data_IF_912564406517
#
_entry.id   IF_912564406517
#
_cell.length_a   1.000
_cell.length_b   1.000
_cell.length_c   1.000
_cell.angle_alpha   90.00
_cell.angle_beta   90.00
_cell.angle_gamma   90.00
#
_symmetry.space_group_name_H-M   'P 1'
#
loop_
_entity.id
_entity.type
_entity.pdbx_description
1 polymer ?
#
# COMPACT_ATOMS: atom_id res chain seq x y z
N UNK A 1 19.24 -23.03 15.10
CA UNK A 1 18.87 -23.52 13.33
C UNK A 1 20.01 -22.33 12.67
N UNK A 2 21.28 -22.66 12.53
CA UNK A 2 21.77 -21.63 11.76
C UNK A 2 21.25 -21.56 10.50
N UNK A 3 21.11 -20.10 10.35
CA UNK A 3 20.74 -18.92 9.10
C UNK A 3 20.95 -19.97 8.05
N UNK A 4 20.45 -20.15 6.59
CA UNK A 4 20.90 -20.77 5.80
C UNK A 4 21.91 -19.79 5.27
N UNK A 5 23.24 -20.46 4.77
CA UNK A 5 23.96 -18.77 4.39
C UNK A 5 23.57 -18.66 3.07
N UNK A 6 23.42 -17.06 3.21
CA UNK A 6 22.90 -16.03 2.27
C UNK A 6 23.97 -16.33 1.08
N UNK A 7 23.13 -16.07 0.32
CA UNK A 7 23.67 -16.67 -2.01
C UNK A 7 24.22 -15.03 -1.87
N UNK A 8 23.04 -14.51 -1.54
CA UNK A 8 23.78 -12.84 -2.06
C UNK A 8 24.00 -11.91 -0.90
N UNK A 9 24.95 -10.92 -1.04
CA UNK A 9 25.32 -10.71 0.59
C UNK A 9 24.18 -9.02 0.53
N UNK A 10 24.29 -8.46 1.69
CA UNK A 10 23.61 -7.63 2.08
C UNK A 10 24.54 -6.54 1.34
N UNK A 11 23.66 -5.03 1.09
CA UNK A 11 24.09 -3.92 0.28
C UNK A 11 24.87 -3.45 1.66
N UNK A 12 24.88 -3.72 3.06
CA UNK A 12 24.79 -2.64 3.94
C UNK A 12 26.15 -2.39 3.75
N UNK A 13 26.97 -1.29 4.00
CA UNK A 13 28.06 -0.81 3.84
C UNK A 13 28.85 -1.27 5.20
N UNK A 14 30.37 -1.41 5.50
CA UNK A 14 30.99 -2.03 6.06
C UNK A 14 30.85 -1.10 7.56
N UNK A 15 30.67 -1.77 8.42
CA UNK A 15 31.05 -0.90 9.62
C UNK A 15 29.28 0.22 9.85
N UNK A 16 28.90 0.10 9.08
CA UNK A 16 27.34 0.96 9.09
C UNK A 16 26.30 0.80 10.07
N UNK A 17 26.46 2.31 10.85
CA UNK A 17 25.76 2.50 12.20
C UNK A 17 24.56 3.10 11.91
N UNK A 18 23.10 2.80 12.21
CA UNK A 18 21.56 3.66 11.70
C UNK A 18 22.15 5.25 12.64
N UNK A 19 21.59 6.16 12.27
CA UNK A 19 21.61 7.69 12.82
C UNK A 19 20.19 7.08 13.78
N UNK A 20 18.92 6.68 13.84
CA UNK A 20 18.13 6.63 14.24
C UNK A 20 17.63 4.59 14.52
N UNK A 21 16.86 5.01 16.05
CA UNK A 21 16.59 3.17 15.60
C UNK A 21 15.57 2.85 14.84
N UNK A 22 15.42 1.75 14.75
CA UNK A 22 14.21 1.42 13.71
C UNK A 22 13.71 -0.10 14.26
N UNK A 23 12.64 -0.79 13.77
CA UNK A 23 11.85 -1.68 14.25
C UNK A 23 10.99 -2.32 12.92
N UNK A 24 11.41 -3.53 13.42
CA UNK A 24 10.30 -4.69 12.00
C UNK A 24 9.26 -5.32 12.84
N UNK A 25 8.34 -5.75 12.01
CA UNK A 25 7.49 -6.24 12.57
C UNK A 25 8.02 -7.76 12.78
N UNK A 26 7.52 -8.64 13.65
CA UNK A 26 7.47 -9.60 14.17
C UNK A 26 6.18 -10.57 14.45
N UNK A 27 5.70 -11.38 13.26
CA UNK A 27 4.30 -11.76 13.42
C UNK A 27 4.62 -13.26 14.49
N UNK A 28 3.37 -13.22 14.98
CA UNK A 28 3.11 -15.07 15.17
C UNK A 28 3.94 -16.17 15.31
N UNK A 29 4.19 -16.92 15.27
CA UNK A 29 4.68 -18.35 15.53
C UNK A 29 3.56 -18.91 14.48
N UNK A 30 3.80 -19.91 13.17
CA UNK A 30 2.75 -20.36 11.99
C UNK A 30 2.37 -19.37 10.95
N UNK A 31 2.92 -18.07 11.46
CA UNK A 31 2.36 -17.11 10.55
C UNK A 31 2.90 -17.24 9.18
N UNK A 32 2.37 -18.14 7.88
CA UNK A 32 3.68 -17.97 6.54
C UNK A 32 3.09 -17.11 6.00
N UNK A 33 1.85 -16.18 5.77
CA UNK A 33 1.02 -15.50 4.48
C UNK A 33 0.56 -14.72 5.01
N UNK A 34 0.36 -13.70 4.93
CA UNK A 34 -0.93 -12.50 5.24
C UNK A 34 -1.51 -12.31 3.95
N UNK A 35 -2.72 -11.84 3.94
CA UNK A 35 -3.65 -11.99 2.95
C UNK A 35 -4.24 -10.41 3.31
N UNK A 36 -4.02 -9.17 2.21
CA UNK A 36 -4.12 -7.93 2.45
C UNK A 36 -5.38 -7.63 1.36
N UNK A 37 -6.35 -6.87 1.24
CA UNK A 37 -7.09 -6.72 0.39
C UNK A 37 -7.20 -4.93 0.94
N UNK A 38 -7.28 -4.47 -0.68
CA UNK A 38 -8.19 -2.96 -0.88
C UNK A 38 -8.96 -3.07 -1.47
N UNK A 39 -10.32 -2.20 -0.89
CA UNK A 39 -11.55 -2.46 -1.28
C UNK A 39 -11.81 -0.59 -1.56
N UNK A 40 -12.25 -0.41 -2.98
CA UNK A 40 -12.66 1.27 -2.88
C UNK A 40 -14.75 1.41 -3.53
N UNK A 41 -14.76 2.22 -3.32
CA UNK A 41 -15.99 2.69 -3.90
C UNK A 41 -15.59 4.19 -4.28
N UNK A 42 -15.98 4.34 -5.59
CA UNK A 42 -15.11 5.30 -6.65
C UNK A 42 -16.58 6.35 -6.98
N UNK A 43 -16.97 7.26 -6.62
CA UNK A 43 -18.13 8.23 -6.86
C UNK A 43 -17.76 9.14 -8.30
N UNK A 44 -18.62 8.78 -9.53
CA UNK A 44 -18.45 9.61 -10.49
C UNK A 44 -19.47 11.20 -10.94
N UNK A 45 -19.73 11.14 -10.00
CA UNK A 45 -20.66 11.92 -9.69
C UNK A 45 -20.64 13.10 -8.32
N UNK A 46 -20.62 13.76 -8.10
CA UNK A 46 -20.38 14.68 -7.25
C UNK A 46 -21.96 14.30 -5.92
N UNK A 47 -22.61 13.62 -6.66
CA UNK A 47 -23.75 13.35 -5.49
C UNK A 47 -23.53 12.34 -4.81
N UNK A 48 -23.83 11.90 -3.33
CA UNK A 48 -23.64 11.01 -2.31
C UNK A 48 -24.36 9.46 -2.87
N UNK A 49 -24.27 9.07 -3.93
CA UNK A 49 -24.77 8.01 -4.33
C UNK A 49 -23.58 7.02 -4.06
N UNK A 50 -22.74 7.02 -3.25
CA UNK A 50 -21.66 5.69 -2.79
C UNK A 50 -22.39 5.47 -1.16
N UNK A 51 -22.98 5.77 -0.68
CA UNK A 51 -23.85 5.70 0.41
C UNK A 51 -24.10 4.59 1.06
N UNK A 52 -25.08 3.56 0.13
CA UNK A 52 -25.66 2.32 -0.04
C UNK A 52 -24.58 1.71 -0.26
N UNK A 53 -23.40 1.89 -1.07
CA UNK A 53 -22.57 1.25 -1.20
C UNK A 53 -21.45 1.04 -0.10
N UNK A 54 -20.79 2.27 0.03
CA UNK A 54 -20.60 2.57 1.83
C UNK A 54 -21.20 1.25 2.87
N UNK A 55 -22.14 1.29 2.83
CA UNK A 55 -23.02 1.09 3.79
C UNK A 55 -23.04 -0.93 3.64
N UNK A 56 -22.73 -1.18 2.19
CA UNK A 56 -22.57 -2.93 2.24
C UNK A 56 -21.36 -3.16 2.16
N UNK A 57 -20.67 -2.00 2.32
CA UNK A 57 -18.75 -2.69 2.49
C UNK A 57 -19.08 -2.88 3.85
N UNK A 58 -19.24 -1.45 4.63
CA UNK A 58 -19.52 -1.72 6.50
C UNK A 58 -19.80 -3.18 7.03
N UNK A 59 -21.40 -3.56 6.48
CA UNK A 59 -22.14 -4.51 6.66
C UNK A 59 -21.17 -6.17 6.33
N UNK A 60 -19.80 -5.90 5.42
CA UNK A 60 -19.58 -7.16 5.56
C UNK A 60 -18.40 -6.74 6.62
N UNK A 61 -17.96 -5.99 6.41
CA UNK A 61 -16.71 -5.46 7.78
C UNK A 61 -17.63 -5.88 9.15
N UNK A 62 -18.63 -6.06 9.19
CA UNK A 62 -18.81 -6.33 10.43
C UNK A 62 -19.55 -7.70 11.18
N UNK A 63 -19.53 -8.23 9.65
CA UNK A 63 -20.10 -9.81 9.61
C UNK A 63 -18.85 -10.72 10.32
N UNK A 64 -19.36 -11.16 11.32
CA UNK A 64 -18.65 -12.64 12.28
C UNK A 64 -17.88 -13.61 11.54
N UNK A 65 -18.02 -13.99 10.27
CA UNK A 65 -17.53 -15.21 9.17
C UNK A 65 -16.22 -14.68 8.65
N UNK A 66 -15.39 -14.94 9.37
CA UNK A 66 -13.77 -14.59 8.77
C UNK A 66 -13.45 -13.50 8.77
N UNK A 67 -13.77 -12.43 9.69
CA UNK A 67 -13.94 -10.82 9.62
C UNK A 67 -12.11 -10.21 9.70
N UNK A 68 -11.99 -9.73 8.81
CA UNK A 68 -10.35 -9.28 8.70
C UNK A 68 -10.00 -8.94 10.57
N UNK A 69 -9.03 -8.79 10.65
CA UNK A 69 -7.72 -9.34 12.15
C UNK A 69 -7.95 -7.49 11.98
N UNK A 70 -7.50 -7.00 11.23
CA UNK A 70 -7.05 -5.43 11.07
C UNK A 70 -8.07 -4.59 10.20
N UNK A 71 -8.46 -3.80 10.16
CA UNK A 71 -8.67 -2.67 9.21
C UNK A 71 -8.90 -1.74 9.42
N UNK A 72 -8.24 -0.76 8.28
CA UNK A 72 -8.44 1.05 8.39
C UNK A 72 -9.31 1.57 7.50
N UNK A 73 -9.58 2.73 7.34
CA UNK A 73 -10.42 3.39 6.07
C UNK A 73 -9.96 4.67 6.41
N UNK A 74 -9.70 5.34 4.78
CA UNK A 74 -9.55 6.32 4.22
C UNK A 74 -10.30 7.12 3.17
N UNK A 75 -10.00 8.45 3.39
CA UNK A 75 -10.31 9.46 2.93
C UNK A 75 -8.92 9.54 1.50
N UNK A 76 -9.84 9.70 0.08
CA UNK A 76 -8.72 9.91 -0.88
C UNK A 76 -8.28 11.12 -0.85
N UNK A 77 -6.61 11.40 -1.30
CA UNK A 77 -6.52 12.80 -1.22
C UNK A 77 -5.73 12.99 -2.78
N UNK A 78 -5.45 12.09 -3.14
CA UNK A 78 -4.65 11.99 -4.51
C UNK A 78 -4.11 11.05 -5.34
N UNK A 79 -4.00 11.29 -6.75
CA UNK A 79 -3.71 9.87 -7.13
C UNK A 79 -4.51 9.18 -8.26
N UNK A 80 -4.52 7.54 -7.85
CA UNK A 80 -5.44 6.65 -9.04
C UNK A 80 -6.62 6.22 -8.78
N UNK A 81 -7.04 7.59 -8.16
CA UNK A 81 -8.77 7.01 -7.86
C UNK A 81 -9.54 8.30 -8.33
N UNK A 82 -10.51 8.54 -7.60
CA UNK A 82 -11.14 9.78 -7.62
C UNK A 82 -11.53 10.34 -6.15
N UNK A 83 -11.94 11.91 -5.88
CA UNK A 83 -11.72 12.91 -5.27
C UNK A 83 -13.37 12.05 -4.90
N UNK A 84 -13.41 12.02 -3.23
CA UNK A 84 -14.27 11.23 -2.35
C UNK A 84 -14.76 9.26 -2.83
N UNK A 85 -13.36 9.02 -3.40
CA UNK A 85 -13.70 8.10 -2.99
C UNK A 85 -13.45 7.27 -1.19
N UNK A 86 -14.19 6.40 -1.23
CA UNK A 86 -14.24 5.70 -0.04
C UNK A 86 -13.09 4.41 -0.23
N UNK A 87 -12.57 4.20 0.29
CA UNK A 87 -11.08 3.36 0.68
C UNK A 87 -11.33 2.39 1.40
N UNK A 88 -10.84 1.37 1.93
CA UNK A 88 -10.76 0.42 2.80
C UNK A 88 -9.61 -0.29 2.64
N UNK A 89 -8.19 -0.59 3.88
CA UNK A 89 -7.77 -1.87 3.73
C UNK A 89 -8.08 -2.59 5.06
N UNK A 90 -7.81 -3.84 4.83
CA UNK A 90 -8.01 -5.35 5.41
C UNK A 90 -7.05 -6.36 5.32
N UNK A 91 -6.27 -6.32 6.55
CA UNK A 91 -5.39 -7.21 7.16
C UNK A 91 -5.65 -9.09 7.55
N UNK A 92 -5.12 -10.00 7.36
CA UNK A 92 -5.70 -11.36 7.90
C UNK A 92 -4.05 -11.84 7.63
N UNK A 93 -4.06 -12.50 8.54
CA UNK A 93 -2.92 -13.76 9.03
C UNK A 93 -3.39 -15.02 8.60
N UNK A 94 -4.32 -15.29 7.63
CA UNK A 94 -4.74 -16.40 7.05
C UNK A 94 -5.26 -16.82 5.81
N UNK A 95 -4.38 -16.68 4.73
CA UNK A 95 -5.06 -16.87 3.32
C UNK A 95 -6.12 -17.46 2.85
N UNK A 96 -6.48 -18.37 3.62
CA UNK A 96 -8.01 -19.19 3.47
C UNK A 96 -9.02 -18.34 3.57
N UNK A 97 -9.06 -17.53 5.32
CA UNK A 97 -9.90 -17.02 6.07
C UNK A 97 -10.28 -15.32 4.50
N UNK A 98 -9.03 -15.16 4.79
CA UNK A 98 -9.29 -13.56 3.88
C UNK A 98 -10.13 -14.09 2.18
N UNK A 99 -9.50 -15.03 1.74
CA UNK A 99 -10.20 -15.81 0.30
C UNK A 99 -11.55 -15.64 0.57
N UNK A 100 -12.00 -16.29 1.28
CA UNK A 100 -13.14 -16.47 1.92
C UNK A 100 -14.08 -15.34 2.38
N UNK A 101 -12.98 -14.50 2.96
CA UNK A 101 -14.31 -13.35 3.50
C UNK A 101 -14.26 -12.09 2.26
N UNK A 102 -13.81 -12.75 1.62
CA UNK A 102 -13.61 -11.28 0.01
C UNK A 102 -14.26 -11.75 -0.60
N UNK A 103 -14.39 -13.23 -1.15
CA UNK A 103 -15.25 -13.80 -2.21
C UNK A 103 -17.05 -13.83 -1.83
N UNK A 104 -16.84 -13.50 -0.45
CA UNK A 104 -18.75 -12.53 0.30
C UNK A 104 -18.79 -12.06 -0.16
N UNK A 105 -18.09 -10.39 -0.30
CA UNK A 105 -17.72 -8.83 -0.97
C UNK A 105 -17.91 -9.41 -2.33
N UNK A 106 -19.02 -9.55 -2.95
CA UNK A 106 -19.58 -9.95 -4.41
C UNK A 106 -19.50 -8.41 -4.71
N UNK A 107 -18.59 -7.86 -5.56
CA UNK A 107 -18.76 -6.47 -6.01
C UNK A 107 -19.84 -6.60 -7.39
N UNK A 108 -20.34 -7.22 -7.76
CA UNK A 108 -21.15 -7.56 -9.38
C UNK A 108 -22.19 -7.31 -8.53
N UNK A 109 -22.77 -8.24 -7.79
CA UNK A 109 -23.67 -8.24 -6.97
C UNK A 109 -24.04 -7.42 -5.79
N UNK A 110 -22.94 -5.94 -5.26
CA UNK A 110 -23.55 -5.20 -4.63
C UNK A 110 -23.30 -4.16 -5.77
N UNK A 111 -23.17 -3.55 -6.94
CA UNK A 111 -23.43 -2.68 -8.01
C UNK A 111 -24.29 -3.18 -8.85
N UNK A 112 -25.07 -4.37 -9.26
CA UNK A 112 -26.18 -4.55 -9.42
C UNK A 112 -27.43 -4.31 -8.80
N UNK A 113 -27.36 -4.36 -7.58
CA UNK A 113 -28.64 -4.19 -6.82
C UNK A 113 -28.54 -2.60 -6.07
N UNK A 114 -27.68 -1.53 -6.78
CA UNK A 114 -28.13 -0.26 -6.88
C UNK A 114 -29.13 0.09 -7.95
N UNK A 115 -29.78 1.17 -7.43
CA UNK A 115 -31.07 1.87 -8.70
C UNK A 115 -30.05 2.16 -9.92
N UNK A 116 -30.84 2.17 -11.06
CA UNK A 116 -30.38 2.37 -11.96
C UNK A 116 -29.67 3.79 -12.56
N UNK A 117 -30.06 5.04 -11.77
CA UNK A 117 -29.43 6.06 -11.78
C UNK A 117 -28.23 6.13 -10.74
N UNK A 118 -28.24 5.09 -9.94
CA UNK A 118 -26.99 5.25 -8.92
C UNK A 118 -26.04 4.71 -9.62
N UNK A 119 -26.43 3.36 -10.39
CA UNK A 119 -25.37 2.26 -10.43
C UNK A 119 -24.47 2.97 -11.56
N UNK A 120 -24.46 3.76 -12.66
CA UNK A 120 -24.07 4.58 -13.45
C UNK A 120 -22.54 5.26 -13.28
N UNK A 121 -23.30 5.85 -11.74
CA UNK A 121 -22.58 7.20 -11.03
C UNK A 121 -21.61 6.08 -10.08
N UNK A 122 -21.19 5.17 -10.21
CA UNK A 122 -20.56 4.04 -8.69
C UNK A 122 -19.88 3.09 -9.17
N UNK A 123 -18.71 2.93 -9.23
CA UNK A 123 -17.54 1.92 -9.27
C UNK A 123 -17.30 1.45 -7.93
N UNK A 124 -16.99 0.08 -8.05
CA UNK A 124 -16.53 -0.80 -6.82
C UNK A 124 -15.39 -1.70 -7.05
N UNK A 125 -14.16 -1.29 -6.40
CA UNK A 125 -12.89 -2.00 -6.57
C UNK A 125 -12.13 -3.06 -5.47
N UNK A 126 -12.06 -4.26 -6.20
CA UNK A 126 -10.97 -5.14 -4.99
C UNK A 126 -9.15 -4.37 -5.50
N UNK A 127 -8.24 -4.62 -5.34
CA UNK A 127 -7.04 -5.28 -5.17
C UNK A 127 -6.63 -5.55 -3.75
N UNK A 128 -6.23 -6.70 -4.12
CA UNK A 128 -6.07 -8.14 -2.90
C UNK A 128 -4.84 -8.81 -3.26
N UNK A 129 -3.55 -8.97 -2.15
CA UNK A 129 -3.04 -9.87 -2.33
C UNK A 129 -2.18 -10.55 -0.68
N UNK A 130 -1.47 -11.59 -1.55
CA UNK A 130 -1.02 -12.69 -0.36
C UNK A 130 0.53 -12.29 -0.31
N UNK A 131 0.94 -12.14 0.45
CA UNK A 131 2.52 -11.61 0.78
C UNK A 131 2.75 -13.38 1.74
N UNK A 132 3.95 -13.87 1.02
CA UNK A 132 4.82 -15.06 1.75
C UNK A 132 5.47 -14.04 3.12
N UNK A 133 5.71 -14.02 4.30
CA UNK A 133 6.68 -13.53 5.14
C UNK A 133 7.83 -13.79 4.73
N UNK A 134 7.95 -14.27 4.09
CA UNK A 134 9.53 -14.57 3.47
C UNK A 134 9.95 -13.46 1.89
N UNK A 135 8.59 -12.92 2.20
CA UNK A 135 8.76 -11.84 0.61
C UNK A 135 8.08 -10.56 1.51
N UNK A 136 8.04 -10.37 2.80
CA UNK A 136 7.41 -9.28 3.21
C UNK A 136 8.62 -8.34 4.12
N UNK A 137 8.96 -7.42 4.06
CA UNK A 137 9.70 -5.68 5.16
C UNK A 137 8.72 -5.04 5.46
N UNK A 138 8.86 -4.76 6.36
CA UNK A 138 8.56 -3.47 7.68
C UNK A 138 9.16 -2.70 8.64
N UNK A 139 9.07 -2.02 8.21
CA UNK A 139 9.83 -0.71 9.03
C UNK A 139 9.42 0.52 9.79
N UNK A 140 9.36 0.76 11.34
CA UNK A 140 9.02 1.52 12.05
C UNK A 140 9.92 2.42 12.29
N UNK A 141 9.20 3.53 12.57
CA UNK A 141 10.41 4.89 13.36
C UNK A 141 10.37 5.53 15.01
N UNK A 142 9.60 4.13 15.13
CA UNK A 142 8.92 4.43 16.61
C UNK A 142 8.06 3.30 17.49
N UNK A 143 7.54 3.12 18.23
CA UNK A 143 7.23 2.01 19.14
C UNK A 143 5.54 2.40 19.50
N UNK A 144 5.51 3.71 19.84
CA UNK A 144 4.38 4.44 20.35
C UNK A 144 3.50 4.67 19.42
N UNK A 145 3.18 4.52 18.10
CA UNK A 145 2.60 4.42 17.12
C UNK A 145 2.51 2.75 16.05
N UNK A 146 1.90 2.27 15.56
CA UNK A 146 2.07 0.53 15.10
C UNK A 146 1.01 0.31 13.85
N UNK A 147 0.86 1.17 13.20
CA UNK A 147 -0.28 0.93 11.86
C UNK A 147 0.06 0.13 10.71
N UNK A 148 -1.21 -0.20 10.22
CA UNK A 148 -0.47 -1.49 9.25
C UNK A 148 -0.57 -2.77 9.66
N UNK A 149 -0.04 -3.19 9.13
CA UNK A 149 -0.04 -5.17 9.59
C UNK A 149 0.80 -5.11 10.86
N UNK A 150 1.43 -3.82 11.69
CA UNK A 150 1.61 -3.99 13.06
C UNK A 150 -0.07 -4.25 14.03
N UNK A 151 -1.29 -3.96 13.42
CA UNK A 151 -2.47 -3.82 14.25
C UNK A 151 -2.86 -5.61 14.23
N UNK A 152 -1.94 -6.33 13.48
CA UNK A 152 -2.82 -7.39 13.71
C UNK A 152 -2.29 -8.35 14.75
N UNK A 153 -3.02 -8.96 15.57
CA UNK A 153 -3.18 -9.43 16.85
C UNK A 153 -1.62 -10.82 16.86
N UNK A 154 -1.20 -10.87 18.03
CA UNK A 154 -0.08 -11.46 18.33
C UNK A 154 1.12 -11.17 18.33
N UNK A 155 1.33 -10.08 16.87
CA UNK A 155 2.42 -8.91 16.18
C UNK A 155 3.42 -8.47 17.67
N UNK A 156 4.82 -8.48 17.42
CA UNK A 156 5.75 -7.82 18.21
C UNK A 156 6.49 -7.15 17.27
N UNK A 157 7.90 -6.58 18.19
CA UNK A 157 8.45 -5.55 17.61
C UNK A 157 9.84 -5.90 17.84
N UNK A 158 10.79 -5.87 16.77
CA UNK A 158 12.23 -6.05 16.77
C UNK A 158 13.28 -4.81 16.17
N UNK A 159 13.94 -4.41 17.25
CA UNK A 159 15.14 -3.70 16.52
C UNK A 159 15.90 -4.33 15.75
N UNK A 160 16.02 -3.18 14.43
CA UNK A 160 17.05 -4.02 13.43
C UNK A 160 18.31 -2.90 12.77
N UNK A 161 19.42 -3.28 12.16
CA UNK A 161 20.17 -2.26 11.78
C UNK A 161 20.42 -1.89 10.29
N UNK A 162 18.75 -2.76 9.92
CA UNK A 162 18.93 -2.83 8.04
C UNK A 162 18.34 -1.32 8.06
N UNK A 163 18.70 -0.25 7.90
CA UNK A 163 18.38 1.26 7.30
C UNK A 163 19.17 2.15 7.08
N UNK A 164 18.77 3.49 6.54
CA UNK A 164 19.73 4.55 6.42
C UNK A 164 20.79 4.36 5.34
N UNK A 165 20.30 3.45 4.20
CA UNK A 165 20.97 3.03 2.70
C UNK A 165 20.70 2.87 1.83
N UNK A 166 20.93 2.51 0.71
CA UNK A 166 20.46 2.38 -0.65
C UNK A 166 20.24 0.73 -1.02
N UNK A 167 19.22 0.13 -0.77
CA UNK A 167 19.03 -1.27 -0.31
C UNK A 167 19.06 -1.75 0.61
N UNK A 168 18.24 -0.88 1.68
CA UNK A 168 18.43 -1.33 3.34
C UNK A 168 16.71 -2.23 3.38
N UNK A 169 15.73 -1.63 1.77
CA UNK A 169 14.43 -2.52 1.94
C UNK A 169 14.82 -3.99 1.61
N UNK A 170 15.25 -3.79 0.51
CA UNK A 170 15.80 -5.44 -0.03
C UNK A 170 16.48 -6.31 0.74
N UNK A 171 17.55 -5.65 1.90
CA UNK A 171 18.20 -6.35 2.80
C UNK A 171 17.11 -6.99 3.71
N UNK A 172 15.88 -6.03 4.09
CA UNK A 172 15.33 -6.51 5.54
C UNK A 172 14.30 -8.00 4.45
N UNK A 173 14.17 -8.02 3.54
CA UNK A 173 13.31 -8.88 2.77
C UNK A 173 14.22 -10.29 3.11
N UNK A 174 13.40 -11.19 3.72
CA UNK A 174 13.97 -12.81 4.16
C UNK A 174 14.82 -13.11 2.61
N UNK A 175 13.90 -13.57 1.57
CA UNK A 175 14.20 -14.51 0.62
C UNK A 175 15.02 -13.09 -0.63
N UNK A 176 16.27 -12.16 -0.25
CA UNK A 176 16.52 -11.34 -1.00
C UNK A 176 17.99 -12.28 -0.27
N UNK A 177 18.29 -12.90 0.53
CA UNK A 177 19.77 -13.86 0.36
C UNK A 177 19.64 -14.85 -0.60
N UNK A 178 18.49 -14.97 -1.16
CA UNK A 178 18.76 -16.27 -2.34
C UNK A 178 18.22 -15.90 -3.46
N UNK A 179 17.23 -14.96 -3.86
CA UNK A 179 16.37 -14.45 -4.83
C UNK A 179 16.65 -12.29 -4.90
N UNK A 180 16.95 -12.51 -6.41
CA UNK A 180 17.27 -10.64 -6.35
C UNK A 180 16.28 -10.21 -7.23
N UNK A 181 14.80 -10.51 -7.04
CA UNK A 181 13.85 -10.15 -7.37
C UNK A 181 13.74 -9.75 -8.56
N UNK A 182 14.42 -10.00 -10.10
CA UNK A 182 14.42 -9.35 -11.09
C UNK A 182 13.24 -8.91 -11.57
N UNK A 183 13.06 -7.77 -12.14
CA UNK A 183 12.22 -7.56 -12.89
C UNK A 183 11.58 -9.12 -14.19
N UNK A 184 10.26 -9.06 -14.06
CA UNK A 184 10.09 -10.05 -14.94
C UNK A 184 9.45 -9.26 -16.09
N UNK A 185 9.81 -9.98 -17.14
CA UNK A 185 9.73 -9.48 -18.76
C UNK A 185 8.29 -8.89 -18.88
N UNK A 186 7.38 -9.94 -18.48
CA UNK A 186 6.17 -9.66 -18.62
C UNK A 186 5.69 -7.96 -17.89
N UNK A 187 6.43 -7.81 -16.78
CA UNK A 187 5.94 -6.26 -16.60
C UNK A 187 5.95 -5.15 -17.17
N UNK A 188 6.68 -5.51 -18.71
CA UNK A 188 6.52 -4.02 -19.67
C UNK A 188 5.39 -4.96 -20.82
N UNK A 189 5.49 -6.25 -21.06
CA UNK A 189 4.31 -6.83 -21.93
C UNK A 189 3.12 -7.35 -21.13
N UNK A 190 2.66 -6.71 -19.79
CA UNK A 190 1.42 -6.82 -19.35
C UNK A 190 0.57 -5.70 -19.45
N UNK A 191 1.13 -4.25 -19.81
CA UNK A 191 1.04 -3.45 -20.07
C UNK A 191 -0.37 -3.35 -21.34
N UNK A 192 -1.96 -3.08 -21.37
CA UNK A 192 -2.84 -2.92 -22.37
C UNK A 192 -2.44 -2.52 -23.11
N UNK A 193 -2.28 -2.58 -24.48
CA UNK A 193 -1.54 -2.31 -26.11
C UNK A 193 -2.91 -0.70 -25.93
N UNK A 194 -4.12 -0.36 -25.43
CA UNK A 194 -4.97 0.38 -25.17
C UNK A 194 -6.04 0.13 -23.97
N UNK A 195 -5.97 1.52 -23.52
CA UNK A 195 -6.52 1.95 -22.22
C UNK A 195 -7.81 1.12 -22.07
N UNK A 196 -8.33 -0.21 -21.20
CA UNK A 196 -9.22 -0.16 -20.73
C UNK A 196 -10.78 0.72 -21.01
N UNK A 197 -11.85 0.10 -21.38
CA UNK A 197 -12.59 1.39 -21.17
C UNK A 197 -12.93 1.52 -19.59
N UNK A 198 -13.30 0.65 -19.18
CA UNK A 198 -13.12 0.68 -17.22
C UNK A 198 -15.01 1.27 -16.86
N UNK A 199 -15.65 1.95 -17.31
CA UNK A 199 -16.79 2.61 -17.41
C UNK A 199 -17.60 1.30 -17.99
N UNK A 200 -18.60 0.87 -16.99
CA UNK A 200 -19.65 -0.10 -17.47
C UNK A 200 -18.92 -1.61 -17.68
N UNK A 201 -17.72 -1.51 -17.04
CA UNK A 201 -17.18 -3.14 -17.61
C UNK A 201 -17.08 -3.87 -16.08
N UNK A 202 -16.83 -4.90 -16.33
CA UNK A 202 -16.16 -6.04 -15.05
C UNK A 202 -15.30 -6.60 -15.69
N UNK A 203 -13.75 -6.38 -14.70
CA UNK A 203 -12.29 -6.26 -15.49
C UNK A 203 -11.89 -7.28 -13.99
N UNK A 204 -11.36 -8.08 -14.03
CA UNK A 204 -10.49 -9.02 -13.47
C UNK A 204 -9.30 -9.62 -14.43
N UNK A 205 -8.20 -9.71 -13.09
CA UNK A 205 -6.95 -10.07 -13.40
C UNK A 205 -5.81 -10.20 -12.20
N UNK A 206 -4.41 -10.41 -12.31
CA UNK A 206 -3.69 -10.74 -11.96
C UNK A 206 -2.10 -10.18 -12.10
N UNK A 207 -1.50 -10.76 -11.14
CA UNK A 207 0.06 -9.79 -11.19
C UNK A 207 0.70 -11.33 -11.76
N UNK A 208 2.22 -10.31 -12.53
CA UNK A 208 3.51 -11.44 -12.72
C UNK A 208 4.57 -11.09 -11.83
N UNK A 209 5.49 -12.01 -11.76
CA UNK A 209 6.34 -12.09 -10.64
C UNK A 209 6.88 -11.49 -10.54
N UNK A 210 7.35 -10.68 -9.30
CA UNK A 210 8.37 -9.41 -8.80
C UNK A 210 7.35 -7.83 -9.05
N UNK A 211 6.15 -8.09 -9.17
CA UNK A 211 5.19 -6.75 -8.76
C UNK A 211 5.66 -6.88 -6.85
N UNK A 212 5.57 -5.52 -6.94
CA UNK A 212 5.50 -5.17 -5.58
C UNK A 212 4.72 -4.04 -5.24
N UNK A 213 4.20 -4.35 -3.93
CA UNK A 213 3.37 -3.53 -3.25
C UNK A 213 3.66 -2.78 -2.31
N UNK A 214 3.99 -1.41 -2.06
CA UNK A 214 4.12 -0.56 -0.96
C UNK A 214 3.24 0.11 -0.02
N UNK A 215 3.09 0.01 1.06
CA UNK A 215 2.14 1.06 1.47
C UNK A 215 3.43 1.81 2.58
N UNK A 216 3.51 3.10 2.24
CA UNK A 216 4.46 3.94 2.87
C UNK A 216 3.46 5.23 3.51
N UNK A 217 3.81 5.65 5.30
CA UNK A 217 2.92 5.77 5.77
C UNK A 217 3.50 7.19 6.64
N UNK A 218 2.94 8.22 7.60
CA UNK A 218 3.51 9.47 8.11
C UNK A 218 2.48 9.70 9.10
N UNK A 219 2.10 9.92 10.28
CA UNK A 219 1.61 10.00 11.52
C UNK A 219 2.57 11.33 12.29
N UNK A 220 1.91 12.45 12.48
CA UNK A 220 1.89 13.33 13.34
C UNK A 220 1.07 13.93 14.14
N UNK A 221 -0.44 12.83 14.73
CA UNK A 221 -1.16 13.13 15.68
C UNK A 221 -0.40 13.67 16.63
N UNK A 222 0.49 13.13 17.27
CA UNK A 222 1.03 12.86 18.24
C UNK A 222 2.23 14.19 18.57
N UNK A 223 2.26 15.07 17.34
CA UNK A 223 2.97 15.62 17.56
C UNK A 223 2.66 17.66 18.22
N UNK A 224 3.58 17.86 18.95
CA UNK A 224 3.30 19.21 19.72
C UNK A 224 3.28 20.25 18.34
N UNK A 225 2.87 21.68 18.91
CA UNK A 225 2.73 22.38 17.37
C UNK A 225 3.44 22.70 16.44
N UNK A 226 5.17 23.10 17.16
CA UNK A 226 6.16 23.23 16.48
C UNK A 226 6.65 22.00 15.32
N UNK A 227 6.23 20.59 16.06
CA UNK A 227 6.85 20.32 15.22
C UNK A 227 5.73 19.30 14.12
N UNK A 228 4.57 19.45 14.62
CA UNK A 228 3.17 19.31 13.41
C UNK A 228 3.85 20.53 12.18
N UNK A 229 3.68 21.91 12.63
CA UNK A 229 4.08 23.13 11.31
C UNK A 229 5.41 22.68 10.71
N UNK A 230 6.86 22.12 11.11
CA UNK A 230 7.84 21.39 10.98
C UNK A 230 7.27 20.32 9.88
N UNK A 231 6.27 19.44 10.16
CA UNK A 231 6.31 18.38 9.20
C UNK A 231 5.47 18.77 7.77
N UNK A 232 4.32 20.05 8.50
CA UNK A 232 2.94 20.19 7.42
C UNK A 232 3.91 20.94 6.40
N UNK A 233 4.49 22.25 7.16
CA UNK A 233 5.12 23.20 6.15
C UNK A 233 6.31 22.88 5.14
N UNK A 234 7.03 22.14 5.41
CA UNK A 234 8.37 21.64 4.86
C UNK A 234 8.83 20.04 4.28
N UNK A 235 7.82 18.93 5.42
CA UNK A 235 8.27 17.36 5.05
C UNK A 235 7.29 16.89 3.69
N UNK A 236 5.51 17.51 3.87
CA UNK A 236 4.26 17.19 3.35
C UNK A 236 4.64 17.45 2.23
N UNK A 237 4.88 19.09 1.59
CA UNK A 237 4.55 19.29 0.43
C UNK A 237 6.22 18.63 -0.44
N UNK A 238 7.27 18.14 0.02
CA UNK A 238 8.25 17.41 -0.45
C UNK A 238 7.90 16.18 -1.06
N UNK A 239 7.13 15.65 0.66
CA UNK A 239 6.41 14.02 0.22
C UNK A 239 5.57 14.30 -1.21
N UNK A 240 4.71 15.30 -1.38
CA UNK A 240 3.56 15.46 -2.34
C UNK A 240 4.01 15.63 -3.52
N UNK A 241 5.09 16.33 -3.74
CA UNK A 241 5.89 16.64 -4.86
C UNK A 241 6.95 14.87 -5.57
N UNK A 242 6.73 14.07 -4.57
CA UNK A 242 7.85 12.90 -4.75
C UNK A 242 6.79 11.92 -5.37
N UNK A 243 5.39 11.98 -4.95
CA UNK A 243 4.13 11.02 -5.31
C UNK A 243 3.47 11.66 -7.01
N UNK A 244 3.60 13.07 -7.01
CA UNK A 244 3.52 13.84 -8.20
C UNK A 244 4.05 13.15 -9.50
N UNK A 245 5.82 12.94 -8.98
CA UNK A 245 6.52 13.11 -10.34
C UNK A 245 6.28 11.49 -10.44
N UNK A 246 6.37 10.42 -9.25
CA UNK A 246 5.98 8.79 -9.80
C UNK A 246 4.32 9.22 -10.83
N UNK A 247 3.03 9.81 -10.37
CA UNK A 247 2.24 9.62 -11.14
C UNK A 247 2.71 9.93 -12.88
N UNK A 248 3.79 11.65 -12.79
CA UNK A 248 4.05 11.44 -14.28
C UNK A 248 4.94 11.25 -14.72
N UNK A 249 5.93 9.93 -14.12
CA UNK A 249 6.78 9.36 -14.63
C UNK A 249 7.13 7.87 -14.31
N UNK A 250 5.75 7.19 -14.49
CA UNK A 250 5.43 5.67 -14.56
C UNK A 250 6.38 5.02 -15.21
N UNK A 251 6.79 5.22 -16.47
CA UNK A 251 7.76 4.30 -16.97
C UNK A 251 8.88 4.14 -16.40
N UNK A 252 9.78 5.96 -15.95
CA UNK A 252 10.94 5.48 -15.00
C UNK A 252 10.95 4.69 -13.35
N UNK A 253 9.37 5.76 -13.05
CA UNK A 253 9.05 5.35 -11.54
C UNK A 253 8.34 4.03 -11.10
N UNK A 254 8.13 3.21 -12.20
CA UNK A 254 7.52 2.10 -12.20
C UNK A 254 5.93 2.04 -11.14
N UNK A 255 5.52 2.86 -10.84
CA UNK A 255 4.30 3.37 -10.35
C UNK A 255 2.92 2.77 -10.97
N UNK A 256 2.11 1.79 -10.63
CA UNK A 256 0.50 1.29 -11.65
C UNK A 256 0.05 1.35 -10.82
N UNK A 257 -0.22 2.00 -9.81
CA UNK A 257 -1.48 2.36 -9.05
C UNK A 257 -1.68 2.92 -7.68
N UNK A 258 -0.86 3.98 -7.45
CA UNK A 258 -0.29 4.94 -6.76
C UNK A 258 -1.39 5.92 -5.95
N UNK A 259 -2.07 5.32 -4.58
CA UNK A 259 -2.93 6.34 -3.99
C UNK A 259 -2.52 7.43 -3.03
N UNK A 260 -2.37 8.84 -3.04
CA UNK A 260 -1.93 9.16 -1.67
C UNK A 260 -3.54 9.21 -0.77
N UNK A 261 -3.88 8.44 0.68
CA UNK A 261 -4.66 8.57 1.60
C UNK A 261 -4.35 9.13 2.24
N UNK A 262 -5.73 9.48 2.97
CA UNK A 262 -5.39 10.19 4.31
C UNK A 262 -6.32 8.99 5.16
N UNK A 263 -5.84 8.61 6.75
CA UNK A 263 -6.64 7.77 7.51
C UNK A 263 -7.52 8.72 7.97
N UNK A 264 -8.80 8.09 8.19
CA UNK A 264 -10.52 8.19 8.41
C UNK A 264 -10.61 8.18 9.94
N UNK A 265 -11.07 9.48 10.48
CA UNK A 265 -11.44 9.05 12.36
C UNK A 265 -13.22 8.47 12.23
N UNK A 266 -13.57 8.09 13.01
CA UNK A 266 -15.15 8.02 13.40
C UNK A 266 -16.19 8.83 13.10
N UNK A 267 -15.54 10.31 12.65
CA UNK A 267 -16.26 11.57 12.43
C UNK A 267 -16.21 11.17 10.96
N UNK A 268 -15.54 10.88 10.49
CA UNK A 268 -15.17 11.03 9.13
C UNK A 268 -14.43 11.75 8.73
N UNK A 269 -13.39 12.53 9.17
CA UNK A 269 -12.21 13.45 9.13
C UNK A 269 -11.56 12.81 8.97
N UNK A 270 -10.14 13.40 7.92
CA UNK A 270 -8.83 12.89 7.77
C UNK A 270 -7.86 13.13 9.09
N UNK A 271 -7.88 11.97 9.74
CA UNK A 271 -6.54 12.43 10.72
C UNK A 271 -5.57 12.99 10.28
N UNK A 272 -4.56 13.29 11.15
CA UNK A 272 -3.09 13.88 11.54
C UNK A 272 -2.07 12.44 10.90
N UNK A 273 -2.62 11.88 10.14
CA UNK A 273 -2.12 10.01 9.18
C UNK A 273 -2.53 10.22 8.18
N UNK A 274 -1.08 10.23 7.27
CA UNK A 274 -1.39 9.81 5.33
C UNK A 274 -0.34 8.60 5.14
N UNK A 275 -0.75 8.23 3.99
CA UNK A 275 0.09 7.33 3.30
C UNK A 275 0.20 7.36 1.82
N UNK A 276 1.16 6.72 1.26
CA UNK A 276 1.28 6.37 -0.14
C UNK A 276 1.11 4.79 -0.07
N UNK A 277 0.22 4.76 -0.83
CA UNK A 277 -0.03 3.18 -0.96
C UNK A 277 -0.08 2.73 -2.28
N UNK A 278 0.31 1.38 -3.00
CA UNK A 278 0.36 1.43 -4.51
C UNK A 278 1.09 -0.07 -5.02
N UNK A 279 0.85 -0.16 -5.69
CA UNK A 279 1.66 -0.98 -6.71
C UNK A 279 3.00 -0.34 -7.68
N UNK A 280 4.26 -1.27 -8.22
CA UNK A 280 5.13 -1.01 -8.77
C UNK A 280 5.59 -2.24 -9.12
N UNK A 281 6.14 -1.84 -10.62
CA UNK A 281 7.13 -2.92 -11.41
C UNK A 281 7.83 -4.09 -10.90
N UNK A 282 8.25 -3.56 -9.92
CA UNK A 282 9.52 -4.41 -9.63
C UNK A 282 10.40 -3.08 -7.94
N UNK A 283 10.60 -4.14 -7.37
CA UNK A 283 11.26 -3.96 -6.23
C UNK A 283 12.50 -2.95 -6.61
N UNK A 284 13.07 -3.32 -8.00
CA UNK A 284 14.33 -2.45 -8.41
C UNK A 284 13.98 -0.98 -8.69
N UNK A 285 12.78 -1.11 -9.66
CA UNK A 285 12.10 0.20 -10.35
C UNK A 285 11.82 1.51 -8.53
N UNK A 286 11.27 0.85 -7.98
CA UNK A 286 10.94 1.13 -6.40
C UNK A 286 12.71 2.03 -5.53
N UNK A 287 13.30 1.08 -5.77
CA UNK A 287 14.53 1.35 -5.25
C UNK A 287 15.50 2.47 -6.12
N UNK A 288 15.20 2.56 -7.12
CA UNK A 288 15.95 3.40 -8.20
C UNK A 288 15.47 4.85 -7.97
N UNK A 289 14.25 4.88 -8.15
CA UNK A 289 13.90 6.21 -7.69
C UNK A 289 14.01 6.68 -6.39
N UNK A 290 13.95 5.89 -5.63
CA UNK A 290 14.38 6.23 -4.08
C UNK A 290 15.83 6.60 -3.86
N UNK A 291 16.90 6.24 -4.50
CA UNK A 291 18.27 6.25 -4.61
C UNK A 291 18.82 7.45 -5.35
N UNK A 292 18.00 7.60 -6.64
CA UNK A 292 18.44 8.41 -7.94
C UNK A 292 17.47 9.82 -7.89
N UNK A 293 16.71 9.98 -7.53
CA UNK A 293 15.40 10.93 -7.90
C UNK A 293 15.53 11.71 -6.81
N UNK A 294 15.72 13.02 -7.28
CA UNK A 294 16.13 14.31 -6.26
C UNK A 294 14.61 14.43 -5.09
N UNK A 295 13.84 13.89 -5.62
CA UNK A 295 12.42 14.16 -5.05
C UNK A 295 12.26 13.39 -3.77
N UNK A 296 12.80 11.85 -3.65
CA UNK A 296 13.27 11.42 -2.62
C UNK A 296 14.06 11.65 -1.89
N UNK A 297 14.84 11.68 -2.66
CA UNK A 297 16.36 12.64 -1.57
C UNK A 297 16.20 13.75 -0.71
N UNK A 298 15.05 14.88 -1.27
CA UNK A 298 14.73 15.60 -1.10
C UNK A 298 13.97 15.42 0.79
N UNK A 299 12.59 14.33 0.73
CA UNK A 299 12.03 13.71 1.42
C UNK A 299 12.94 12.97 2.83
N UNK A 300 13.72 12.21 2.34
CA UNK A 300 15.30 11.24 3.24
C UNK A 300 15.95 12.76 3.43
N UNK A 301 16.50 13.67 3.24
CA UNK A 301 17.43 15.15 3.58
C UNK A 301 16.43 15.18 4.96
N UNK A 302 14.89 15.45 3.89
CA UNK A 302 13.74 16.33 5.14
C UNK A 302 13.86 15.59 5.98
N UNK A 303 13.61 14.07 6.49
CA UNK A 303 13.64 13.37 7.48
C UNK A 303 14.52 13.25 8.67
N UNK A 304 15.70 13.23 8.17
CA UNK A 304 17.32 13.37 8.51
C UNK A 304 17.13 14.55 9.57
N UNK A 305 17.17 16.18 8.38
CA UNK A 305 17.16 16.89 9.68
C UNK A 305 15.86 17.46 10.44
N UNK A 306 14.53 16.93 9.86
CA UNK A 306 13.40 16.62 11.36
C UNK A 306 13.87 15.98 12.68
N UNK A 307 14.57 14.78 12.15
CA UNK A 307 15.03 13.82 13.36
C UNK A 307 16.20 14.60 14.45
N UNK A 308 17.06 15.43 13.58
CA UNK A 308 18.07 16.38 14.26
C UNK A 308 17.34 16.90 14.95
N UNK A 309 16.70 17.53 14.53
CA UNK A 309 16.02 19.01 15.08
C UNK A 309 15.42 18.67 16.50
N UNK A 310 14.31 17.39 16.99
CA UNK A 310 13.13 17.08 17.69
C UNK A 310 13.93 15.99 18.57
N UNK A 311 15.28 15.44 18.04
CA UNK A 311 15.98 14.25 18.87
C UNK A 311 15.08 13.60 19.47
N UNK A 312 15.16 13.21 20.94
CA UNK A 312 14.64 11.97 21.27
C UNK A 312 13.16 12.75 21.64
N UNK A 313 12.92 13.60 21.74
CA UNK A 313 11.37 14.52 22.13
C UNK A 313 10.26 14.46 20.78
N UNK A 314 10.93 13.75 19.46
CA UNK A 314 10.19 13.65 18.40
C UNK A 314 9.04 12.83 18.32
N UNK A 315 8.31 12.90 18.05
CA UNK A 315 6.73 12.26 18.03
C UNK A 315 6.16 11.72 16.89
N UNK A 316 6.62 13.07 15.22
CA UNK A 316 6.75 12.40 13.90
C UNK A 316 6.83 11.01 13.76
N UNK A 317 6.17 9.88 13.46
CA UNK A 317 6.78 8.28 13.06
C UNK A 317 6.17 8.38 11.38
N UNK A 318 7.30 7.79 10.84
CA UNK A 318 7.41 6.95 9.72
C UNK A 318 7.31 5.61 9.50
N UNK A 319 6.63 5.33 8.98
CA UNK A 319 6.71 3.83 8.64
C UNK A 319 6.14 2.93 7.27
N UNK A 320 6.70 2.08 6.78
CA UNK A 320 6.20 1.22 5.85
C UNK A 320 6.21 -0.13 5.32
N UNK A 321 5.75 -0.83 4.76
CA UNK A 321 4.97 -2.16 4.85
C UNK A 321 5.77 -2.66 2.83
N UNK A 322 6.48 -3.30 2.63
CA UNK A 322 6.63 -3.49 1.65
C UNK A 322 6.62 -5.31 1.09
N UNK A 323 6.18 -5.83 0.36
CA UNK A 323 5.55 -7.15 -0.30
C UNK A 323 6.29 -6.97 -1.89
N UNK A 324 6.73 -8.05 -1.62
CA UNK A 324 7.47 -8.49 -3.16
C UNK A 324 6.07 -9.82 -3.83
N UNK A 325 5.52 -9.44 -4.97
CA UNK A 325 4.48 -10.71 -4.64
C UNK A 325 5.26 -11.61 -6.14
N UNK A 326 4.86 -13.45 -5.69
CA UNK A 326 4.74 -13.76 -6.92
C UNK A 326 3.25 -13.97 -7.99
N UNK A 327 3.75 -14.38 -8.96
CA UNK A 327 2.67 -14.77 -10.52
C UNK A 327 1.49 -15.13 -9.58
N UNK A 328 0.64 -14.64 -9.46
CA UNK A 328 -0.72 -15.32 -9.08
C UNK A 328 -1.01 -14.44 -7.70
N UNK A 329 -0.31 -14.21 -7.04
CA UNK A 329 -0.70 -13.85 -5.33
C UNK A 329 -1.41 -12.54 -5.54
N UNK A 330 -1.74 -11.92 -6.32
CA UNK A 330 -2.65 -10.41 -6.40
C UNK A 330 -3.83 -11.14 -7.29
N UNK A 331 -4.58 -10.09 -6.72
CA UNK A 331 -5.78 -10.12 -7.76
C UNK A 331 -6.55 -8.62 -7.38
N UNK A 332 -7.47 -8.32 -8.70
CA UNK A 332 -7.58 -7.19 -9.10
C UNK A 332 -8.83 -7.31 -9.74
N UNK A 333 -9.84 -7.17 -9.30
CA UNK A 333 -11.60 -6.52 -9.64
C UNK A 333 -11.83 -5.46 -9.85
N UNK A 334 -12.31 -5.08 -11.02
CA UNK A 334 -13.14 -3.67 -11.02
C UNK A 334 -14.40 -3.94 -11.59
N UNK A 335 -15.19 -2.83 -10.99
CA UNK A 335 -17.08 -2.93 -11.67
C UNK A 335 -17.17 -1.14 -11.78
N UNK A 336 -17.72 -1.06 -13.10
CA UNK A 336 -17.94 0.16 -13.57
C UNK A 336 -16.74 1.42 -13.06
N UNK A 337 -15.56 1.14 -13.01
CA UNK A 337 -14.40 2.14 -12.68
C UNK A 337 -14.02 2.97 -13.44
N UNK A 338 -13.14 4.13 -13.76
CA UNK A 338 -12.37 4.57 -14.51
C UNK A 338 -11.23 3.71 -14.84
N UNK A 339 -10.73 4.17 -16.22
CA UNK A 339 -9.45 3.37 -16.95
C UNK A 339 -8.41 3.65 -16.31
N UNK A 340 -8.47 4.92 -15.06
CA UNK A 340 -7.26 5.91 -14.67
C UNK A 340 -7.15 5.00 -13.15
N UNK A 341 -8.08 4.26 -12.66
CA UNK A 341 -8.17 3.76 -11.37
C UNK A 341 -7.59 2.55 -11.08
N UNK A 342 -6.17 2.63 -9.93
CA UNK A 342 -5.53 1.66 -9.61
C UNK A 342 -4.78 1.34 -10.76
N UNK A 343 -4.47 -0.10 -10.79
CA UNK A 343 -3.75 -0.99 -12.05
C UNK A 343 -4.35 -1.72 -13.52
N UNK A 344 -5.51 -0.84 -13.54
CA UNK A 344 -6.50 -0.84 -14.82
C UNK A 344 -5.44 -0.28 -15.95
N UNK A 345 -5.04 0.59 -16.16
CA UNK A 345 -4.14 0.98 -17.23
C UNK A 345 -2.60 0.21 -17.27
N UNK A 346 -2.37 -0.63 -16.89
CA UNK A 346 -0.90 -1.19 -16.58
C UNK A 346 -1.06 -2.66 -16.00
N UNK A 347 -2.02 -3.44 -16.08
CA UNK A 347 -1.91 -4.42 -16.11
C UNK A 347 -3.32 -5.14 -17.28
N UNK A 348 -2.73 -5.89 -18.11
CA UNK A 348 -3.72 -6.78 -18.81
C UNK A 348 -4.89 -8.03 -17.68
N UNK A 349 -5.85 -7.34 -18.09
CA UNK A 349 -7.21 -7.33 -17.04
C UNK A 349 -8.03 -7.77 -18.37
N UNK A 350 -9.00 -9.14 -17.72
CA UNK A 350 -10.30 -9.71 -19.16
C UNK A 350 -11.73 -8.72 -18.49
N UNK A 351 -12.15 -8.62 -19.36
CA UNK A 351 -13.77 -8.52 -19.48
C UNK A 351 -14.41 -8.94 -19.32
N UNK A 352 -15.05 -9.73 -18.22
CA UNK A 352 -16.19 -10.45 -17.83
C UNK A 352 -17.72 -10.32 -17.90
N UNK A 353 -17.74 -9.35 -18.07
CA UNK A 353 -19.12 -8.27 -18.13
C UNK A 353 -20.16 -9.20 -19.09
N UNK A 354 -21.05 -9.61 -18.90
CA UNK A 354 -22.21 -10.45 -19.18
C UNK A 354 -23.32 -9.56 -19.43
#
# INVERSE_FOLDING_TARGET
MACPLRTYPLRQPKNHKPPIPRWQLVLPAGVERLFTAYIGVQPHSSDNDIEQVNAAVQAWLDEDEDPPLAKEQFNYLDGDDLPGASIWVCYWNDEARGKRSLQRLSLPSIHSSLPENVRKNVGVWTESFLTPISRLETNYSGLDYLPGLAKLPGTKTAEHELTAYWGAARDRIPESAHDLFEQDDAAHGSRPETAPQGLGKHLVGTNYDHMVHIRSGQFWENCGPEETESYENNLEPTLRNGLAYLWDNRNDGGAMGLRYLGNRDEAGHTKKETCGAGFFTSLQTLEEWAKKHKSHLAIYLGAIKHAKTFGNERKFRTWHEVSVLKKGEASFEYVNCLPTTGVIRFISLDDVSR
#
